data_IF_481268056566
#
_entry.id   IF_481268056566
#
_cell.length_a   1.000
_cell.length_b   1.000
_cell.length_c   1.000
_cell.angle_alpha   90.00
_cell.angle_beta   90.00
_cell.angle_gamma   90.00
#
_symmetry.space_group_name_H-M   'P 1'
#
loop_
_entity.id
_entity.type
_entity.pdbx_description
1 polymer ?
#
# COMPACT_ATOMS: atom_id res chain seq x y z
N UNK A 1 7.21 0.06 -14.12
CA UNK A 1 7.59 -0.72 -13.12
C UNK A 1 6.46 -1.99 -13.08
N UNK A 2 6.88 -3.19 -12.50
CA UNK A 2 6.34 -4.45 -12.80
C UNK A 2 5.64 -4.59 -11.06
N UNK A 3 4.61 -5.09 -11.37
CA UNK A 3 3.63 -5.74 -10.17
C UNK A 3 4.85 -5.95 -8.82
N UNK A 4 5.99 -6.12 -9.25
CA UNK A 4 6.46 -7.07 -7.82
C UNK A 4 7.55 -5.36 -7.51
N UNK A 5 8.09 -4.73 -8.68
CA UNK A 5 8.94 -3.77 -8.58
C UNK A 5 8.09 -2.36 -7.65
N UNK A 6 6.49 -2.18 -8.04
CA UNK A 6 5.53 -1.62 -7.25
C UNK A 6 5.50 -1.70 -5.56
N UNK A 7 5.29 -3.41 -5.69
CA UNK A 7 5.25 -4.15 -4.49
C UNK A 7 6.72 -3.36 -3.29
N UNK A 8 7.86 -3.64 -3.95
CA UNK A 8 8.93 -3.75 -3.25
C UNK A 8 9.44 -1.80 -2.97
N UNK A 9 8.74 -1.12 -3.71
CA UNK A 9 8.28 0.61 -3.77
C UNK A 9 7.96 0.68 -2.39
N UNK A 10 6.68 0.00 -2.24
CA UNK A 10 5.03 -0.05 -1.23
C UNK A 10 5.68 0.22 -0.25
N UNK A 11 7.02 -1.30 -0.27
CA UNK A 11 7.44 -1.81 1.27
C UNK A 11 9.05 -0.65 1.39
N UNK A 12 9.36 0.22 0.73
CA UNK A 12 10.27 0.74 1.12
C UNK A 12 9.53 2.13 1.71
N UNK A 13 7.98 2.39 1.40
CA UNK A 13 7.79 3.85 1.43
C UNK A 13 7.28 3.88 3.37
N UNK A 14 6.31 1.94 2.88
CA UNK A 14 6.04 1.65 4.17
C UNK A 14 7.06 1.32 5.55
N UNK A 15 8.69 0.90 5.16
CA UNK A 15 9.60 0.72 6.36
C UNK A 15 9.64 2.55 6.56
N UNK A 16 9.75 3.57 5.80
CA UNK A 16 9.93 4.78 6.44
C UNK A 16 9.06 5.68 6.79
N UNK A 17 7.70 5.09 7.01
CA UNK A 17 6.20 5.17 7.63
C UNK A 17 5.37 6.13 6.54
N UNK A 18 5.78 6.51 5.51
CA UNK A 18 4.89 7.18 4.47
C UNK A 18 4.03 6.20 4.01
N UNK A 19 3.19 5.84 4.67
CA UNK A 19 1.95 5.16 4.23
C UNK A 19 1.09 5.35 3.03
N UNK A 20 1.03 6.88 2.74
CA UNK A 20 0.61 7.65 2.01
C UNK A 20 0.75 6.54 0.04
N UNK A 21 2.15 6.89 0.32
CA UNK A 21 3.22 6.48 -0.78
C UNK A 21 3.03 4.85 -0.91
N UNK A 22 3.18 3.87 -0.13
CA UNK A 22 3.34 2.84 0.30
C UNK A 22 1.59 2.55 -0.05
N UNK A 23 1.09 2.87 0.36
CA UNK A 23 -0.67 2.73 -0.58
C UNK A 23 -0.84 2.94 -2.15
N UNK A 24 -0.62 3.92 -2.15
CA UNK A 24 0.13 4.49 -3.71
C UNK A 24 0.79 3.28 -4.72
N UNK A 25 1.88 2.80 -3.75
CA UNK A 25 2.33 2.29 -4.94
C UNK A 25 1.93 0.60 -4.95
N UNK A 26 1.33 -0.23 -3.74
CA UNK A 26 0.33 -1.25 -3.39
C UNK A 26 -0.82 -1.44 -4.54
N UNK A 27 -1.47 0.01 -4.78
CA UNK A 27 -2.49 0.22 -5.72
C UNK A 27 -1.93 0.00 -7.35
N UNK A 28 -0.91 0.78 -7.29
CA UNK A 28 -0.29 0.11 -8.79
C UNK A 28 0.08 -1.15 -8.60
N UNK A 29 0.93 -1.48 -7.67
CA UNK A 29 0.76 -3.60 -8.27
C UNK A 29 -0.25 -4.52 -8.34
N UNK A 30 -1.51 -3.79 -7.62
CA UNK A 30 -2.63 -4.49 -7.92
C UNK A 30 -3.43 -4.07 -9.32
N UNK A 31 -3.45 -3.15 -9.81
CA UNK A 31 -4.19 -2.77 -10.63
C UNK A 31 -2.94 -3.16 -12.15
N UNK A 32 -1.63 -4.17 -12.10
CA UNK A 32 -1.24 -4.69 -12.45
C UNK A 32 -1.25 -6.18 -12.39
N UNK A 33 -1.33 -6.71 -11.31
CA UNK A 33 -1.70 -8.06 -10.66
C UNK A 33 -2.39 -7.69 -9.72
N UNK A 34 -3.50 -8.62 -9.65
CA UNK A 34 -4.54 -8.26 -8.74
C UNK A 34 -4.11 -9.58 -7.85
N UNK A 35 -3.49 -10.17 -8.25
CA UNK A 35 -2.73 -11.30 -7.21
C UNK A 35 -1.75 -11.72 -6.74
N UNK A 36 -0.97 -10.07 -6.82
CA UNK A 36 0.16 -9.79 -6.44
C UNK A 36 0.14 -9.67 -4.85
N UNK A 37 1.17 -10.21 -3.78
CA UNK A 37 1.56 -9.80 -2.33
C UNK A 37 1.19 -8.39 -2.21
N UNK A 38 0.79 -6.98 -2.65
CA UNK A 38 0.62 -6.05 -2.61
C UNK A 38 -0.73 -5.67 -2.15
N UNK A 39 -2.38 -7.30 -2.63
CA UNK A 39 -3.48 -7.04 -1.99
C UNK A 39 -3.27 -7.22 -0.52
N UNK A 40 -2.45 -8.60 0.14
CA UNK A 40 -2.35 -8.16 1.48
C UNK A 40 -1.80 -7.39 2.09
N UNK A 41 -0.75 -6.77 1.78
CA UNK A 41 0.42 -5.35 2.26
C UNK A 41 -0.61 -3.81 2.14
N UNK A 42 -1.70 -3.46 1.25
CA UNK A 42 -2.74 -3.09 1.25
C UNK A 42 -3.74 -3.25 2.64
N UNK A 43 -4.27 -4.19 2.63
CA UNK A 43 -5.19 -4.87 3.73
C UNK A 43 -4.38 -4.31 4.78
N UNK A 44 -3.46 -4.81 4.97
CA UNK A 44 -2.80 -4.33 6.36
C UNK A 44 -2.47 -3.00 6.50
N UNK A 45 -2.16 -2.58 5.97
CA UNK A 45 -2.24 -0.92 5.95
C UNK A 45 -3.62 -0.23 6.29
N UNK A 46 -4.53 -0.60 5.02
CA UNK A 46 -5.80 -0.19 5.53
C UNK A 46 -6.74 -0.16 7.02
N UNK A 47 -6.16 -1.59 7.50
CA UNK A 47 -6.47 -1.73 8.82
C UNK A 47 -5.69 -1.26 10.44
N UNK A 48 -4.38 -0.68 9.95
CA UNK A 48 -3.55 -0.16 10.76
C UNK A 48 -4.15 1.30 10.28
N UNK A 49 -4.14 1.90 9.52
CA UNK A 49 -4.81 3.29 9.37
C UNK A 49 -6.26 3.45 9.92
N UNK A 50 -7.13 2.06 9.85
CA UNK A 50 -8.64 2.36 10.09
C UNK A 50 -8.81 2.37 11.60
N UNK A 51 -7.76 1.65 12.54
CA UNK A 51 -7.45 1.87 13.98
C UNK A 51 -6.60 2.90 14.16
N UNK A 52 -5.59 3.68 13.79
CA UNK A 52 -5.14 4.92 14.25
C UNK A 52 -5.86 6.11 13.39
N UNK A 53 -6.08 6.21 12.88
CA UNK A 53 -6.62 7.16 11.48
C UNK A 53 -7.80 7.24 10.99
N UNK A 54 -8.73 7.04 11.47
CA UNK A 54 -10.33 7.12 10.73
C UNK A 54 -10.47 7.85 10.01
N UNK A 55 -9.53 9.28 9.74
CA UNK A 55 -10.01 10.07 8.48
C UNK A 55 -8.72 10.02 7.30
N UNK A 56 -7.85 9.14 7.80
CA UNK A 56 -7.06 9.09 6.74
C UNK A 56 -7.44 8.72 4.88
N UNK A 57 -8.81 8.87 4.70
CA UNK A 57 -9.15 8.11 3.33
C UNK A 57 -10.12 9.81 2.92
N UNK A 58 -10.14 10.69 3.94
CA UNK A 58 -10.88 11.64 3.75
C UNK A 58 -9.91 13.25 3.18
N UNK A 59 -10.49 13.42 1.90
CA UNK A 59 -9.69 14.33 1.22
C UNK A 59 -9.52 15.77 1.96
#
# INVERSE_FOLDING_TARGET
MTAEEYYQEGNAWRKQGDFKRALDSYMEAIALDPESPAVAAKEMLDDIMSFYCKDYYNP
#
